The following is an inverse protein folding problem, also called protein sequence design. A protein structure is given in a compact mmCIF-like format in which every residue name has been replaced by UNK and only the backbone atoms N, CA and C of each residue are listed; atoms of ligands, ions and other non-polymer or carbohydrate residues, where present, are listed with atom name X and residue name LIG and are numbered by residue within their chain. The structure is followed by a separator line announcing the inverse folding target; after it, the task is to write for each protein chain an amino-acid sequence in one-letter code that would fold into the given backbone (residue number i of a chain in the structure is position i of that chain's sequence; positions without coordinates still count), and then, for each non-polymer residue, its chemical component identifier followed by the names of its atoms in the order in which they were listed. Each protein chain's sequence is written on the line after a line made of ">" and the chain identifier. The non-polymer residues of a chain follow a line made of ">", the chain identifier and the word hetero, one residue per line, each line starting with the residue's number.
data_IF_052150017938
#
_entry.id   IF_052150017938
#
_cell.length_a   1.000
_cell.length_b   1.000
_cell.length_c   1.000
_cell.angle_alpha   90.00
_cell.angle_beta   90.00
_cell.angle_gamma   90.00
#
_symmetry.space_group_name_H-M   'P 1'
#
loop_
_entity.id
_entity.type
_entity.pdbx_description
1 polymer ?
#
# COMPACT_ATOMS: atom_id res chain seq x y z
N UNK A 1 -17.14 29.22 6.04
CA UNK A 1 -16.40 29.80 4.93
C UNK A 1 -16.16 29.07 4.03
N UNK A 2 -16.59 29.41 2.53
CA UNK A 2 -16.65 28.19 1.75
C UNK A 2 -15.46 27.49 1.10
N UNK A 3 -15.14 25.67 1.91
CA UNK A 3 -13.98 25.37 1.54
C UNK A 3 -14.73 25.14 -0.42
N UNK A 4 -14.09 25.78 -1.45
CA UNK A 4 -14.09 25.33 -2.77
C UNK A 4 -13.02 24.28 -3.10
N UNK A 5 -14.29 23.13 -3.06
CA UNK A 5 -13.59 21.44 -3.73
C UNK A 5 -12.67 21.95 -4.77
N UNK A 6 -11.24 22.08 -5.25
CA UNK A 6 -10.69 21.71 -6.18
C UNK A 6 -10.10 20.47 -5.71
N UNK A 7 -10.47 19.79 -5.58
CA UNK A 7 -10.22 18.07 -5.70
C UNK A 7 -8.83 18.23 -7.57
N UNK A 8 -7.45 18.56 -6.99
CA UNK A 8 -6.50 18.36 -8.56
C UNK A 8 -7.01 17.28 -8.83
N UNK A 9 -7.78 16.29 -9.53
CA UNK A 9 -7.96 14.88 -10.13
C UNK A 9 -6.72 15.18 -10.59
N UNK A 10 -6.11 14.11 -10.76
CA UNK A 10 -4.50 13.57 -11.81
C UNK A 10 -4.30 14.17 -12.66
N UNK A 11 -3.89 15.98 -12.22
CA UNK A 11 -3.36 16.39 -13.39
C UNK A 11 -2.02 16.51 -13.84
N UNK A 12 -1.72 14.84 -14.28
CA UNK A 12 -0.32 14.87 -14.94
C UNK A 12 -0.63 15.39 -16.27
N UNK A 13 -0.03 16.79 -15.61
CA UNK A 13 -0.06 17.37 -16.63
C UNK A 13 -0.19 17.79 -18.13
N UNK A 14 -1.45 17.77 -18.82
CA UNK A 14 -1.12 17.69 -20.02
C UNK A 14 -0.48 17.96 -20.96
N UNK A 15 0.16 18.64 -20.60
CA UNK A 15 1.24 19.96 -21.29
C UNK A 15 2.43 18.09 -21.31
N UNK A 16 2.88 17.75 -20.74
CA UNK A 16 4.28 16.60 -20.30
C UNK A 16 3.90 15.55 -21.78
N UNK A 17 2.36 14.89 -21.44
CA UNK A 17 2.12 14.26 -22.42
C UNK A 17 1.83 14.76 -24.10
N UNK A 18 1.47 15.71 -24.07
CA UNK A 18 1.62 17.16 -25.43
C UNK A 18 3.22 16.92 -25.79
N UNK A 19 4.13 16.85 -24.70
CA UNK A 19 5.52 17.15 -25.23
C UNK A 19 5.94 15.76 -25.71
N UNK A 20 5.51 14.49 -24.64
CA UNK A 20 6.12 13.21 -25.27
C UNK A 20 5.38 12.89 -26.78
N UNK A 21 4.01 13.22 -27.16
CA UNK A 21 3.36 12.84 -28.01
C UNK A 21 3.86 13.71 -29.61
N UNK A 22 4.13 14.85 -29.11
CA UNK A 22 5.03 15.63 -30.11
C UNK A 22 6.53 15.30 -30.37
N UNK A 23 7.32 14.77 -29.59
CA UNK A 23 8.88 14.38 -29.54
C UNK A 23 8.30 13.21 -30.30
N UNK A 24 7.75 12.58 -30.07
CA UNK A 24 7.39 11.48 -31.11
C UNK A 24 7.00 11.27 -32.47
N UNK A 25 6.20 12.43 -32.61
CA UNK A 25 5.94 12.93 -33.97
C UNK A 25 7.24 13.56 -34.87
N UNK A 26 8.17 13.87 -33.72
CA UNK A 26 9.00 14.55 -34.79
C UNK A 26 10.27 13.24 -34.96
N UNK A 27 10.43 12.56 -34.12
CA UNK A 27 11.25 11.25 -34.25
C UNK A 27 11.06 11.05 -35.18
N UNK A 28 9.52 10.25 -35.78
CA UNK A 28 8.75 9.88 -36.96
C UNK A 28 9.55 10.58 -38.59
N UNK A 29 8.89 12.28 -38.24
CA UNK A 29 9.17 12.95 -39.66
C UNK A 29 10.86 13.35 -39.84
N UNK A 30 12.04 13.04 -38.85
CA UNK A 30 13.37 12.76 -38.63
C UNK A 30 14.10 11.89 -39.67
N UNK A 31 13.15 10.91 -39.00
CA UNK A 31 13.25 9.30 -39.11
C UNK A 31 13.31 9.36 -41.08
N UNK A 32 11.36 9.94 -41.40
CA UNK A 32 11.74 9.82 -43.02
C UNK A 32 12.57 10.84 -43.61
N UNK A 33 12.64 11.83 -43.20
CA UNK A 33 13.59 12.50 -43.77
C UNK A 33 14.97 11.84 -44.33
N UNK A 34 15.64 10.98 -43.29
CA UNK A 34 17.06 10.67 -43.32
C UNK A 34 16.98 9.73 -44.13
N UNK A 35 15.63 9.11 -44.16
CA UNK A 35 15.46 7.70 -45.89
C UNK A 35 15.69 8.54 -47.04
N UNK A 36 14.87 9.46 -47.07
CA UNK A 36 15.16 10.43 -48.47
C UNK A 36 16.29 11.25 -48.80
N UNK A 37 17.17 10.62 -48.62
CA UNK A 37 19.24 11.16 -48.58
C UNK A 37 19.09 11.72 -49.88
N UNK A 38 18.70 11.93 -51.03
CA UNK A 38 18.56 13.04 -52.05
C UNK A 38 19.59 14.58 -51.81
N UNK A 39 18.98 15.04 -50.50
CA UNK A 39 19.04 16.32 -50.25
C UNK A 39 19.73 16.96 -48.79
N UNK A 40 20.82 16.81 -48.23
CA UNK A 40 21.46 16.67 -47.38
C UNK A 40 21.28 17.65 -46.22
N UNK A 41 21.17 18.84 -46.87
CA UNK A 41 21.19 20.23 -47.04
C UNK A 41 20.03 20.64 -45.91
N UNK A 42 18.73 20.36 -46.92
CA UNK A 42 17.31 20.76 -46.89
C UNK A 42 16.92 19.81 -45.72
N UNK A 43 17.63 18.63 -45.07
CA UNK A 43 17.12 17.92 -43.83
C UNK A 43 17.78 18.72 -42.73
N UNK A 44 18.57 18.91 -42.95
CA UNK A 44 19.59 19.82 -41.56
C UNK A 44 18.89 20.68 -41.35
N UNK A 45 18.33 21.86 -42.59
CA UNK A 45 17.09 22.98 -41.66
C UNK A 45 16.06 22.56 -41.38
N UNK A 46 15.31 21.43 -41.93
CA UNK A 46 13.69 21.04 -41.21
C UNK A 46 14.30 20.61 -39.69
N UNK A 47 15.44 19.64 -39.47
CA UNK A 47 15.66 19.41 -38.33
C UNK A 47 15.85 20.42 -37.33
N UNK A 48 16.60 21.05 -37.68
CA UNK A 48 16.56 22.61 -36.91
C UNK A 48 15.36 23.34 -37.02
N UNK A 49 14.44 23.25 -37.82
CA UNK A 49 13.07 23.89 -37.59
C UNK A 49 12.25 23.27 -36.43
N UNK A 50 11.89 21.60 -36.46
CA UNK A 50 11.91 20.88 -35.33
C UNK A 50 12.18 21.27 -34.55
N UNK A 51 14.01 21.26 -34.11
CA UNK A 51 14.11 21.75 -32.74
C UNK A 51 13.78 22.99 -32.08
N UNK A 52 13.82 24.11 -32.99
CA UNK A 52 13.32 25.46 -32.92
C UNK A 52 11.49 25.26 -32.39
N UNK A 53 10.79 24.73 -33.43
CA UNK A 53 9.14 24.63 -32.98
C UNK A 53 8.79 23.50 -31.53
N UNK A 54 9.88 22.61 -30.95
CA UNK A 54 9.89 22.08 -30.05
C UNK A 54 10.06 22.97 -28.75
N UNK A 55 11.25 23.54 -29.02
CA UNK A 55 11.56 24.63 -27.80
C UNK A 55 10.45 25.77 -27.58
N UNK A 56 9.93 26.04 -28.59
CA UNK A 56 9.09 27.35 -28.40
C UNK A 56 7.65 26.56 -28.08
N UNK A 57 6.98 25.30 -28.44
CA UNK A 57 6.43 24.47 -27.58
C UNK A 57 6.23 24.51 -25.77
N UNK A 58 7.75 24.07 -25.35
CA UNK A 58 8.42 23.55 -24.18
C UNK A 58 7.65 25.09 -23.21
N UNK A 59 8.10 26.38 -23.98
CA UNK A 59 7.52 27.62 -23.20
C UNK A 59 5.89 27.64 -23.42
N UNK A 60 5.72 27.05 -23.82
CA UNK A 60 4.16 27.37 -23.99
C UNK A 60 3.45 26.08 -23.22
N UNK A 61 4.06 24.95 -22.97
CA UNK A 61 3.74 24.11 -21.93
C UNK A 61 4.01 24.76 -20.06
N UNK A 62 2.88 24.20 -19.63
CA UNK A 62 3.23 24.42 -18.60
C UNK A 62 3.94 23.50 -18.07
N UNK A 63 5.01 23.32 -17.68
CA UNK A 63 6.21 22.49 -17.17
C UNK A 63 6.57 23.21 -14.99
N UNK A 64 6.49 22.30 -14.56
CA UNK A 64 7.00 22.35 -13.46
C UNK A 64 8.75 22.66 -13.32
N UNK A 65 9.10 23.83 -12.37
CA UNK A 65 10.36 24.40 -12.10
C UNK A 65 11.95 23.46 -12.41
N UNK A 66 11.45 22.23 -11.79
CA UNK A 66 12.43 21.31 -11.75
C UNK A 66 12.48 20.64 -13.10
N UNK A 67 11.52 20.63 -13.59
CA UNK A 67 11.14 20.16 -15.32
C UNK A 67 12.21 20.37 -16.44
N UNK A 68 12.01 21.97 -15.94
CA UNK A 68 12.53 23.12 -17.34
C UNK A 68 14.18 22.84 -16.78
N UNK A 69 15.00 21.95 -16.04
CA UNK A 69 16.73 21.76 -15.95
C UNK A 69 16.62 20.83 -16.80
N UNK A 70 15.82 19.77 -16.77
CA UNK A 70 15.44 18.30 -17.67
C UNK A 70 15.26 18.83 -18.84
N UNK A 71 14.24 19.38 -19.18
CA UNK A 71 13.87 19.79 -20.68
C UNK A 71 15.14 20.65 -21.47
N UNK A 72 16.18 21.56 -20.60
CA UNK A 72 17.05 21.57 -20.83
C UNK A 72 18.25 20.94 -21.51
N UNK A 73 18.50 19.92 -20.65
CA UNK A 73 19.09 18.79 -20.99
C UNK A 73 18.68 18.17 -22.33
N UNK A 74 17.06 17.55 -22.39
CA UNK A 74 16.74 17.05 -23.84
C UNK A 74 16.83 17.76 -24.69
N UNK A 75 16.72 18.97 -24.89
CA UNK A 75 16.91 19.86 -25.99
C UNK A 75 18.22 19.60 -26.48
N UNK A 76 19.30 19.58 -25.70
CA UNK A 76 20.58 19.77 -26.46
C UNK A 76 20.92 17.94 -27.09
N UNK A 77 20.31 17.50 -26.63
CA UNK A 77 20.63 15.89 -27.13
C UNK A 77 19.61 15.68 -28.09
N UNK A 78 18.28 16.63 -28.94
CA UNK A 78 17.87 16.75 -29.60
C UNK A 78 18.77 17.62 -30.99
N UNK A 79 19.55 18.29 -30.52
CA UNK A 79 20.32 19.62 -31.61
C UNK A 79 21.16 18.83 -32.41
N UNK A 80 21.81 17.31 -31.32
CA UNK A 80 22.50 16.66 -32.34
C UNK A 80 22.46 15.42 -32.81
N UNK A 81 21.51 14.86 -32.34
CA UNK A 81 21.26 13.44 -33.00
C UNK A 81 19.53 13.35 -33.58
N UNK A 82 19.52 13.75 -34.69
CA UNK A 82 18.43 13.79 -35.40
C UNK A 82 17.78 12.36 -34.98
N UNK A 83 16.32 12.14 -35.27
CA UNK A 83 15.72 11.29 -35.12
C UNK A 83 15.70 10.36 -33.44
N UNK A 84 16.88 10.44 -33.36
CA UNK A 84 17.24 9.50 -32.32
C UNK A 84 17.58 10.19 -30.62
N UNK A 85 17.49 11.47 -31.15
CA UNK A 85 17.43 12.61 -29.90
C UNK A 85 16.19 13.25 -29.47
N UNK A 86 15.26 12.77 -30.44
CA UNK A 86 13.55 13.25 -30.13
C UNK A 86 12.98 11.77 -29.68
N UNK A 87 13.61 10.77 -29.71
CA UNK A 87 12.81 9.10 -29.43
C UNK A 87 13.18 8.77 -28.26
N UNK A 88 14.64 9.23 -27.95
CA UNK A 88 15.20 8.91 -26.35
C UNK A 88 14.57 10.51 -25.58
N UNK A 89 14.17 11.53 -26.05
CA UNK A 89 13.82 12.69 -25.40
C UNK A 89 12.25 12.23 -24.95
N UNK A 90 11.71 11.72 -26.12
CA UNK A 90 10.01 10.77 -25.60
C UNK A 90 9.62 10.08 -24.49
N UNK A 91 11.20 8.94 -24.35
CA UNK A 91 10.99 7.77 -23.58
C UNK A 91 11.44 8.41 -22.55
N UNK A 92 12.02 10.00 -22.36
CA UNK A 92 12.52 10.04 -20.92
C UNK A 92 11.46 10.72 -20.41
N UNK A 93 10.69 11.64 -21.12
CA UNK A 93 9.39 12.40 -20.68
C UNK A 93 8.73 11.30 -20.25
N UNK A 94 8.49 10.01 -20.59
CA UNK A 94 7.42 8.75 -20.49
C UNK A 94 7.32 8.61 -18.90
N UNK A 95 9.19 8.48 -19.18
CA UNK A 95 9.79 7.23 -17.55
C UNK A 95 9.35 8.67 -16.48
N UNK A 96 9.91 9.60 -16.99
CA UNK A 96 9.24 10.62 -15.88
C UNK A 96 7.92 10.56 -15.60
N UNK A 97 6.81 10.71 -16.57
CA UNK A 97 5.46 10.48 -16.11
C UNK A 97 4.86 9.47 -15.46
N UNK A 98 5.65 8.35 -15.63
CA UNK A 98 5.26 7.12 -14.93
C UNK A 98 6.01 6.77 -13.58
N UNK A 99 7.14 7.37 -13.52
CA UNK A 99 7.93 7.89 -12.24
C UNK A 99 7.07 8.53 -11.09
N UNK A 100 6.59 9.58 -11.52
CA UNK A 100 5.86 10.71 -11.18
C UNK A 100 4.31 10.47 -10.52
N UNK A 101 3.42 9.76 -11.45
CA UNK A 101 2.11 9.49 -11.49
C UNK A 101 2.01 8.42 -9.93
N UNK A 102 3.76 7.81 -9.62
CA UNK A 102 4.02 7.09 -8.40
C UNK A 102 4.27 7.95 -7.41
N UNK A 103 5.05 9.00 -7.28
CA UNK A 103 5.08 10.13 -6.85
C UNK A 103 3.97 11.16 -6.44
N UNK A 104 3.46 12.02 -6.71
CA UNK A 104 2.22 12.73 -6.67
C UNK A 104 1.28 11.73 -5.75
N UNK A 105 1.08 10.50 -6.41
CA UNK A 105 0.07 9.59 -5.53
C UNK A 105 0.10 9.36 -4.40
N UNK A 106 1.73 9.13 -3.73
CA UNK A 106 2.43 9.40 -2.41
C UNK A 106 1.82 10.98 -1.87
N UNK A 107 2.01 11.65 -2.49
CA UNK A 107 2.16 13.20 -1.85
C UNK A 107 0.87 13.17 -2.26
N UNK A 108 -0.48 13.07 -2.94
CA UNK A 108 -1.26 13.61 -2.72
C UNK A 108 -2.15 12.44 -1.74
N UNK A 109 -1.55 11.35 -1.48
CA UNK A 109 -2.03 10.37 -0.31
C UNK A 109 -2.09 10.88 0.92
N UNK A 110 -0.47 11.71 0.89
CA UNK A 110 -0.17 12.63 2.20
C UNK A 110 -0.73 13.68 2.56
N UNK A 111 -1.56 14.37 1.54
CA UNK A 111 -2.32 15.61 1.92
C UNK A 111 -3.81 14.71 2.64
N UNK A 112 -3.86 14.07 1.85
CA UNK A 112 -5.51 13.17 2.15
C UNK A 112 -5.49 13.16 3.86
N UNK A 113 -4.21 12.14 4.10
CA UNK A 113 -4.12 11.85 5.40
C UNK A 113 -3.15 13.22 6.27
N UNK A 114 -2.46 14.48 6.04
CA UNK A 114 -1.92 15.16 6.75
C UNK A 114 -3.38 16.40 6.78
N UNK A 115 -4.75 16.08 6.63
CA UNK A 115 -5.46 17.27 7.03
C UNK A 115 -6.07 16.81 8.20
N UNK A 116 -5.01 16.87 9.34
CA UNK A 116 -5.55 17.13 10.32
C UNK A 116 -6.36 18.43 11.43
N UNK A 117 -7.36 18.32 11.73
CA UNK A 117 -7.81 19.18 12.85
C UNK A 117 -7.14 18.77 14.32
N UNK A 118 -6.08 20.06 14.27
CA UNK A 118 -5.28 19.79 15.48
C UNK A 118 -5.89 19.91 17.16
N UNK A 119 -6.29 18.64 17.69
CA UNK A 119 -6.68 18.96 19.07
C UNK A 119 -6.64 17.59 19.84
N UNK A 120 -5.19 17.02 19.44
CA UNK A 120 -4.61 15.52 20.33
C UNK A 120 -3.44 16.11 20.75
N UNK A 121 -2.59 17.04 20.73
CA UNK A 121 -1.31 17.16 20.86
C UNK A 121 -0.65 17.77 22.28
N UNK A 122 -1.93 18.02 23.12
CA UNK A 122 -2.24 18.49 24.11
C UNK A 122 -2.96 17.87 25.49
N UNK A 123 -2.13 16.07 25.29
CA UNK A 123 -2.82 15.47 27.05
C UNK A 123 -1.84 14.98 27.41
N UNK A 124 -0.60 15.41 28.37
CA UNK A 124 -0.08 14.32 29.42
C UNK A 124 -1.56 13.61 30.38
N UNK A 125 -1.54 12.45 29.87
CA UNK A 125 -2.12 11.92 31.14
C UNK A 125 -1.26 10.49 32.24
N UNK A 126 -1.97 11.07 33.48
CA UNK A 126 -1.31 10.45 34.68
C UNK A 126 -1.48 9.08 34.78
N UNK A 127 -0.41 8.27 35.57
CA UNK A 127 -0.89 6.42 35.06
C UNK A 127 -1.00 5.74 35.87
N UNK A 128 -2.54 6.58 36.95
CA UNK A 128 -2.71 5.71 38.27
C UNK A 128 -3.99 5.64 38.03
N UNK A 129 -4.80 4.02 37.39
CA UNK A 129 -6.00 3.48 37.75
C UNK A 129 -6.01 2.04 36.65
N UNK A 130 -5.04 1.25 36.77
CA UNK A 130 -5.00 0.25 37.13
C UNK A 130 -5.72 -0.47 37.77
N UNK A 131 -7.16 -0.75 38.10
CA UNK A 131 -7.99 -2.00 39.37
C UNK A 131 -9.72 -1.44 38.91
N UNK A 132 -9.90 -1.58 37.96
CA UNK A 132 -11.14 -1.71 38.02
C UNK A 132 -11.50 -2.66 36.11
N UNK A 133 -11.63 -3.49 36.11
CA UNK A 133 -11.13 -4.26 34.99
C UNK A 133 -13.19 -4.95 34.37
N UNK A 134 -13.62 -3.63 34.24
CA UNK A 134 -15.17 -3.23 33.28
C UNK A 134 -14.27 -3.47 31.87
N UNK A 135 -14.92 -4.30 31.21
CA UNK A 135 -14.77 -4.52 30.00
C UNK A 135 -15.26 -2.90 28.93
N UNK A 136 -14.28 -2.35 28.06
CA UNK A 136 -14.87 -1.27 27.49
C UNK A 136 -15.90 -1.02 26.98
N UNK A 137 -16.65 -2.29 26.51
CA UNK A 137 -17.59 -2.71 25.66
C UNK A 137 -19.05 -2.10 26.68
N UNK A 138 -18.52 -2.82 28.08
CA UNK A 138 -19.58 -2.61 29.78
C UNK A 138 -19.87 -1.31 29.68
N UNK A 139 -18.62 -0.47 30.04
CA UNK A 139 -18.40 0.81 29.96
C UNK A 139 -19.32 1.69 28.92
N UNK A 140 -18.89 1.29 28.11
CA UNK A 140 -19.68 1.94 26.85
C UNK A 140 -21.45 1.85 26.81
N UNK A 141 -21.87 1.02 27.17
CA UNK A 141 -22.89 0.68 27.25
C UNK A 141 -23.68 1.37 28.29
N UNK A 142 -22.74 2.03 29.27
CA UNK A 142 -23.57 2.67 30.65
C UNK A 142 -24.13 3.62 30.46
N UNK A 143 -24.34 4.17 31.60
CA UNK A 143 -25.16 5.65 30.90
C UNK A 143 -24.47 6.70 32.12
N UNK A 144 -22.99 6.53 32.48
CA UNK A 144 -22.06 7.11 32.73
C UNK A 144 -21.40 7.66 32.28
N UNK A 145 -21.39 8.95 31.67
CA UNK A 145 -20.17 9.75 30.37
C UNK A 145 -19.37 10.23 30.72
N UNK A 146 -18.68 10.02 31.88
CA UNK A 146 -17.38 10.16 32.14
C UNK A 146 -17.05 9.22 32.33
N UNK A 147 -17.28 7.76 32.50
CA UNK A 147 -16.53 6.47 32.55
C UNK A 147 -16.36 6.30 30.99
N UNK A 148 -17.26 6.51 29.85
CA UNK A 148 -17.10 6.29 28.65
C UNK A 148 -16.21 7.19 28.18
N UNK A 149 -15.47 8.23 28.42
CA UNK A 149 -14.67 8.92 27.90
C UNK A 149 -13.32 8.00 28.59
N UNK A 150 -13.01 8.55 30.10
CA UNK A 150 -12.11 7.34 30.57
C UNK A 150 -11.55 5.79 29.92
N UNK A 151 -12.95 5.07 29.53
CA UNK A 151 -12.32 4.03 28.79
C UNK A 151 -12.01 4.15 27.33
N UNK A 152 -12.40 5.24 26.84
CA UNK A 152 -11.58 5.58 25.34
C UNK A 152 -10.03 5.88 25.44
N UNK A 153 -10.01 6.33 26.39
CA UNK A 153 -8.26 6.89 26.86
C UNK A 153 -7.91 5.25 26.84
N UNK A 154 -7.93 4.58 27.49
CA UNK A 154 -7.30 3.90 28.05
C UNK A 154 -7.41 2.59 26.89
N UNK A 155 -8.22 2.35 25.79
CA UNK A 155 -8.36 1.90 24.12
C UNK A 155 -7.00 2.21 23.86
N UNK A 156 -6.96 3.48 24.19
CA UNK A 156 -5.24 3.85 23.24
C UNK A 156 -4.30 2.77 23.64
N UNK A 157 -4.22 2.98 24.48
CA UNK A 157 -2.84 2.20 25.06
C UNK A 157 -3.11 0.72 25.32
N UNK A 158 -4.34 0.29 24.83
CA UNK A 158 -4.45 -1.32 25.36
C UNK A 158 -3.51 -1.80 23.54
N UNK A 159 -2.98 -3.03 24.26
CA UNK A 159 -2.57 -3.62 23.36
C UNK A 159 -2.97 -4.77 22.25
N UNK A 160 -4.30 -5.18 22.37
CA UNK A 160 -5.31 -5.93 21.83
C UNK A 160 -5.77 -5.73 20.34
N UNK A 161 -5.70 -7.14 19.76
CA UNK A 161 -6.18 -7.07 18.46
C UNK A 161 -7.66 -6.22 17.76
N UNK A 162 -8.29 -6.68 18.84
CA UNK A 162 -9.87 -5.98 18.52
C UNK A 162 -9.64 -4.04 18.92
N UNK A 163 -8.46 -3.51 19.46
CA UNK A 163 -8.57 -2.04 19.59
C UNK A 163 -9.69 -1.28 18.52
N UNK A 164 -9.50 -1.76 17.66
CA UNK A 164 -10.01 -0.75 16.59
C UNK A 164 -11.39 -1.23 15.96
N UNK A 165 -11.89 -2.44 16.58
CA UNK A 165 -13.44 -2.60 16.44
C UNK A 165 -13.71 -2.47 17.55
N UNK A 166 -13.30 -2.24 18.62
CA UNK A 166 -13.54 -1.38 19.91
C UNK A 166 -14.08 -0.10 19.91
N UNK A 167 -13.43 0.99 18.89
CA UNK A 167 -13.23 2.09 18.32
C UNK A 167 -14.51 1.88 17.47
N UNK A 168 -14.66 1.62 16.80
CA UNK A 168 -16.07 1.36 15.97
C UNK A 168 -17.19 1.11 16.52
N UNK A 169 -17.04 0.27 17.28
CA UNK A 169 -18.51 -0.03 18.30
C UNK A 169 -18.60 1.63 18.87
N UNK A 170 -18.08 1.82 19.14
CA UNK A 170 -17.86 3.09 20.05
C UNK A 170 -18.49 4.52 19.11
N UNK A 171 -18.45 4.67 17.71
CA UNK A 171 -18.85 5.30 16.69
C UNK A 171 -20.65 4.85 16.84
N UNK A 172 -21.00 4.17 17.34
CA UNK A 172 -22.38 3.69 17.32
C UNK A 172 -23.07 4.31 18.82
N UNK A 173 -22.53 4.79 19.52
CA UNK A 173 -23.09 5.87 20.81
C UNK A 173 -23.97 6.85 20.29
N UNK A 174 -25.06 7.03 21.51
CA UNK A 174 -25.99 8.00 21.13
C UNK A 174 -25.00 9.33 22.05
N UNK A 175 -24.38 9.33 22.56
CA UNK A 175 -23.39 10.69 23.10
C UNK A 175 -22.19 11.30 22.18
N UNK A 176 -22.54 12.26 21.57
CA UNK A 176 -21.81 12.46 20.34
C UNK A 176 -20.44 13.01 21.00
N UNK A 177 -20.16 13.38 22.19
CA UNK A 177 -18.64 13.15 22.88
C UNK A 177 -18.35 12.10 22.83
N UNK A 178 -18.48 10.90 22.97
CA UNK A 178 -17.76 9.63 22.80
C UNK A 178 -17.56 9.20 21.38
N UNK A 179 -18.52 9.62 20.28
CA UNK A 179 -18.53 9.18 18.71
C UNK A 179 -17.51 9.84 18.70
N UNK A 180 -17.52 11.54 18.85
CA UNK A 180 -16.19 12.85 18.36
C UNK A 180 -14.91 12.05 18.89
N UNK A 181 -14.81 11.47 20.08
CA UNK A 181 -13.43 10.66 20.31
C UNK A 181 -13.40 9.65 20.05
N UNK A 182 -13.81 8.73 19.91
CA UNK A 182 -13.79 7.27 19.26
C UNK A 182 -13.46 7.86 17.34
N UNK A 183 -13.95 8.91 16.51
CA UNK A 183 -13.76 9.33 15.39
C UNK A 183 -12.20 9.50 15.78
N UNK A 184 -11.81 10.74 16.34
CA UNK A 184 -10.65 11.07 16.59
C UNK A 184 -9.57 10.32 16.98
N UNK A 185 -9.96 9.00 18.01
CA UNK A 185 -9.38 8.17 18.27
C UNK A 185 -8.43 7.16 16.86
N UNK A 186 -9.70 7.22 16.32
CA UNK A 186 -9.38 6.24 14.80
C UNK A 186 -8.35 7.22 13.93
N UNK A 187 -8.92 8.33 13.97
CA UNK A 187 -7.59 8.99 12.52
C UNK A 187 -6.64 9.07 13.41
N UNK A 188 -6.13 9.24 14.47
CA UNK A 188 -4.97 9.54 15.38
C UNK A 188 -4.04 7.83 14.97
N UNK A 189 -4.74 6.78 15.39
CA UNK A 189 -4.08 5.20 14.96
C UNK A 189 -4.16 4.90 13.53
N UNK A 190 -4.85 5.45 12.85
CA UNK A 190 -4.20 5.52 11.01
C UNK A 190 -3.53 6.37 10.66
N UNK A 191 -3.05 7.62 11.71
CA UNK A 191 -1.83 8.79 11.57
C UNK A 191 -0.35 7.79 11.92
N UNK A 192 -0.86 7.30 13.20
CA UNK A 192 0.61 6.45 13.73
C UNK A 192 1.01 5.36 12.36
N UNK A 193 -0.03 4.48 11.82
CA UNK A 193 0.78 3.45 10.91
C UNK A 193 1.21 4.65 9.86
N UNK A 194 0.48 5.41 9.08
CA UNK A 194 1.18 6.10 8.16
C UNK A 194 2.59 6.92 8.37
N UNK A 195 2.69 7.37 9.50
CA UNK A 195 4.16 7.87 9.92
C UNK A 195 5.22 6.87 10.34
N UNK A 196 4.71 5.81 10.54
CA UNK A 196 5.81 4.30 10.86
C UNK A 196 6.17 3.81 9.42
N UNK A 197 5.13 3.64 8.47
CA UNK A 197 5.45 3.63 7.01
C UNK A 197 6.15 4.59 6.60
N UNK A 198 6.43 5.75 6.65
CA UNK A 198 6.72 7.05 5.93
C UNK A 198 8.48 6.53 6.63
N UNK A 199 8.45 7.04 8.11
CA UNK A 199 9.65 6.53 8.99
C UNK A 199 10.79 5.45 8.52
N UNK A 200 10.09 4.64 8.08
CA UNK A 200 11.07 3.20 7.40
C UNK A 200 11.46 3.79 5.86
N UNK A 201 10.14 4.12 5.33
CA UNK A 201 10.44 4.13 3.79
C UNK A 201 11.73 5.36 3.63
N UNK A 202 11.91 6.42 4.07
CA UNK A 202 12.81 7.30 4.49
C UNK A 202 14.32 7.07 5.02
N UNK A 203 14.30 6.04 5.76
CA UNK A 203 15.39 5.21 6.16
C UNK A 203 16.13 4.77 5.34
N UNK A 204 14.81 4.07 4.54
CA UNK A 204 15.66 3.18 3.62
C UNK A 204 16.04 3.77 2.47
N UNK A 205 15.36 5.31 1.77
CA UNK A 205 16.02 5.82 0.88
C UNK A 205 17.15 6.23 0.79
N UNK A 206 17.69 6.88 2.58
CA UNK A 206 19.32 7.20 2.56
C UNK A 206 19.94 5.94 2.80
N UNK A 207 19.68 4.45 2.66
CA UNK A 207 20.42 3.34 3.33
C UNK A 207 19.47 2.12 3.17
N UNK A 208 19.78 1.79 2.08
CA UNK A 208 18.73 0.24 1.55
C UNK A 208 19.47 -0.84 2.14
N UNK A 209 20.55 -1.18 2.49
CA UNK A 209 21.09 -2.56 2.72
C UNK A 209 20.61 -2.74 4.37
N UNK A 210 20.21 -2.05 4.68
CA UNK A 210 19.87 -2.45 5.83
C UNK A 210 18.81 -3.62 5.97
N UNK A 211 18.70 -4.84 6.37
CA UNK A 211 17.23 -5.86 5.84
C UNK A 211 16.74 -5.53 7.66
N UNK A 212 17.16 -4.95 8.74
CA UNK A 212 16.33 -4.97 9.63
C UNK A 212 15.85 -3.88 8.93
N UNK A 213 15.81 -2.74 8.59
CA UNK A 213 14.90 -1.92 8.09
C UNK A 213 13.75 -1.61 7.16
N UNK A 214 14.61 -3.13 6.49
CA UNK A 214 13.25 -3.82 5.48
C UNK A 214 12.14 -4.31 6.55
N UNK A 215 12.51 -5.04 7.59
CA UNK A 215 11.35 -5.83 7.79
C UNK A 215 10.86 -5.10 8.52
N UNK A 216 11.37 -3.51 9.40
CA UNK A 216 10.75 -3.09 10.08
C UNK A 216 9.50 -2.47 9.04
N UNK A 217 9.83 -2.01 7.65
CA UNK A 217 8.76 -1.48 6.70
C UNK A 217 7.79 -2.68 6.50
N UNK A 218 8.39 -3.52 6.82
CA UNK A 218 7.17 -4.85 6.23
C UNK A 218 6.10 -4.94 7.45
N UNK A 219 7.01 -5.24 8.69
CA UNK A 219 5.83 -5.17 10.01
C UNK A 219 4.87 -3.79 9.89
N UNK A 220 5.09 -2.47 9.79
CA UNK A 220 4.04 -1.29 9.37
C UNK A 220 3.44 -1.46 8.23
N UNK A 221 3.39 -2.10 7.56
CA UNK A 221 2.95 -2.08 6.25
C UNK A 221 1.50 -3.30 7.26
N UNK A 222 2.27 -4.75 7.33
CA UNK A 222 1.71 -5.69 7.64
C UNK A 222 -0.02 -5.14 8.67
N UNK A 223 0.98 -4.54 10.42
CA UNK A 223 0.04 -4.04 10.89
C UNK A 223 -1.31 -2.83 10.59
N UNK A 224 -0.74 -2.49 9.58
CA UNK A 224 -1.78 -1.14 9.01
C UNK A 224 -3.17 -2.12 8.52
N UNK A 225 -2.52 -2.74 7.42
CA UNK A 225 -3.62 -3.39 6.63
C UNK A 225 -4.43 -4.70 7.50
N UNK A 226 -4.13 -5.05 8.72
CA UNK A 226 -4.56 -5.99 9.65
C UNK A 226 -5.40 -4.71 10.54
N UNK A 227 -4.95 -3.75 10.95
CA UNK A 227 -5.29 -2.74 11.61
C UNK A 227 -7.15 -2.96 11.23
N UNK A 228 -8.18 -3.29 10.16
CA UNK A 228 -9.50 -2.71 10.06
C UNK A 228 -10.06 -1.37 9.41
N UNK A 229 -9.05 -0.44 9.58
CA UNK A 229 -8.97 1.08 9.84
C UNK A 229 -8.88 1.50 7.91
N UNK A 230 -8.77 0.69 7.18
CA UNK A 230 -8.95 0.72 5.90
C UNK A 230 -10.31 0.75 5.01
N UNK A 231 -10.46 1.32 4.37
CA UNK A 231 -12.03 0.83 3.21
C UNK A 231 -11.03 -0.06 2.28
N UNK A 232 -11.70 -0.59 1.48
CA UNK A 232 -11.23 -1.88 0.59
C UNK A 232 -10.48 -1.50 -0.37
N UNK A 233 -10.88 0.13 -0.60
CA UNK A 233 -10.37 0.34 -1.73
C UNK A 233 -8.87 1.42 -1.74
N UNK A 234 -8.71 2.01 -0.40
CA UNK A 234 -7.80 2.00 0.16
C UNK A 234 -6.26 1.27 0.40
N UNK A 235 -6.97 0.00 1.15
CA UNK A 235 -6.54 -1.44 1.28
C UNK A 235 -5.72 -1.81 0.07
N UNK A 236 -6.69 -1.83 -1.29
CA UNK A 236 -6.09 -2.00 -2.13
C UNK A 236 -4.30 -1.25 -2.71
N UNK A 237 -4.66 -0.35 -2.68
CA UNK A 237 -3.28 0.77 -2.70
C UNK A 237 -2.39 0.73 -1.67
N UNK A 238 -2.61 0.01 -0.76
CA UNK A 238 -1.69 -0.21 0.15
C UNK A 238 -1.01 -1.00 -0.20
N UNK A 239 -1.79 -1.87 0.06
CA UNK A 239 -1.46 -3.68 -1.03
C UNK A 239 -0.05 -3.58 -1.84
N UNK A 240 -0.38 -2.38 -3.11
CA UNK A 240 -0.07 -2.19 -3.99
C UNK A 240 1.16 -1.92 -3.41
N UNK A 241 1.13 -0.73 -2.87
CA UNK A 241 2.38 -0.12 -2.68
C UNK A 241 3.53 -1.31 -1.91
N UNK A 242 2.68 -1.88 -0.92
CA UNK A 242 3.51 -3.08 -0.27
C UNK A 242 4.18 -3.81 -1.21
N UNK A 243 3.74 -4.39 -2.03
CA UNK A 243 4.33 -5.19 -3.45
C UNK A 243 4.80 -4.73 -4.18
N UNK A 244 5.55 -3.21 -4.13
CA UNK A 244 6.34 -3.08 -5.21
C UNK A 244 7.61 -2.51 -3.92
N UNK A 245 7.29 -2.15 -2.31
CA UNK A 245 8.77 -2.34 -1.51
C UNK A 245 8.94 -3.95 -1.75
N UNK A 246 8.20 -4.96 -1.87
CA UNK A 246 8.98 -6.21 -1.32
C UNK A 246 9.54 -6.87 -2.78
N UNK A 247 9.14 -6.03 -3.89
CA UNK A 247 9.93 -6.66 -5.12
C UNK A 247 11.01 -5.66 -5.38
N UNK A 248 11.15 -4.42 -5.12
CA UNK A 248 12.39 -3.66 -4.69
C UNK A 248 13.53 -4.61 -3.94
N UNK A 249 13.21 -4.89 -2.83
CA UNK A 249 13.88 -5.45 -1.27
C UNK A 249 14.17 -6.55 -1.83
N UNK A 250 13.59 -7.63 -2.72
CA UNK A 250 13.93 -8.71 -3.13
C UNK A 250 14.76 -8.83 -3.97
N UNK A 251 15.08 -7.61 -4.96
CA UNK A 251 16.21 -7.08 -5.89
C UNK A 251 17.88 -7.46 -5.00
N UNK A 252 17.74 -6.46 -3.73
CA UNK A 252 18.54 -6.63 -2.49
C UNK A 252 18.78 -8.06 -1.81
N UNK A 253 17.66 -8.57 -1.55
CA UNK A 253 18.21 -9.09 -0.85
C UNK A 253 17.51 -10.90 -1.71
N UNK A 254 18.48 -11.44 -2.79
CA UNK A 254 17.43 -12.05 -3.31
C UNK A 254 16.85 -13.69 -2.31
N UNK A 255 17.81 -14.23 -1.61
CA UNK A 255 17.51 -15.21 -0.65
C UNK A 255 17.22 -14.86 0.69
N UNK A 256 16.48 -13.80 1.13
CA UNK A 256 16.00 -13.40 2.23
C UNK A 256 14.28 -13.83 1.61
N UNK A 257 14.08 -15.19 2.77
CA UNK A 257 12.51 -15.97 2.39
C UNK A 257 11.70 -14.93 3.07
N UNK A 258 11.78 -14.14 3.91
CA UNK A 258 10.55 -13.03 4.71
C UNK A 258 10.02 -12.49 3.29
N UNK A 259 10.48 -11.51 2.24
CA UNK A 259 10.33 -11.09 1.28
C UNK A 259 8.96 -12.22 0.47
N UNK A 260 9.33 -13.34 0.03
CA UNK A 260 8.62 -14.55 -0.35
C UNK A 260 7.14 -14.57 0.70
N UNK A 261 7.76 -14.69 1.90
CA UNK A 261 6.50 -14.75 2.83
C UNK A 261 5.56 -13.80 3.14
N UNK A 262 6.02 -12.44 2.81
CA UNK A 262 4.78 -11.29 2.37
C UNK A 262 4.45 -11.45 1.19
N UNK A 263 4.60 -11.89 0.33
CA UNK A 263 3.63 -12.02 -1.11
C UNK A 263 2.57 -12.95 -0.85
N UNK A 264 3.29 -13.94 -0.03
CA UNK A 264 1.86 -14.78 0.84
C UNK A 264 1.03 -14.60 1.07
N UNK A 265 1.64 -13.64 2.08
CA UNK A 265 0.41 -12.92 2.84
C UNK A 265 -0.48 -12.37 2.19
N UNK A 266 -0.04 -11.65 1.69
CA UNK A 266 -0.47 -9.97 0.22
C UNK A 266 -1.58 -11.08 -0.24
N UNK A 267 -1.53 -12.12 -0.73
CA UNK A 267 -2.27 -12.75 -1.84
C UNK A 267 -2.99 -13.78 -0.65
N UNK A 268 -2.93 -14.13 0.30
CA UNK A 268 -3.90 -14.73 1.55
C UNK A 268 -4.91 -13.51 1.03
N UNK A 269 -4.65 -12.17 1.50
CA UNK A 269 -5.55 -11.55 2.40
C UNK A 269 -6.52 -10.97 0.65
N UNK A 270 -5.83 -11.08 -0.23
CA UNK A 270 -6.39 -10.61 -1.92
C UNK A 270 -7.36 -12.37 -2.42
N UNK A 271 -7.56 -13.33 -1.56
CA UNK A 271 -7.83 -14.48 -1.76
C UNK A 271 -7.92 -15.39 -2.96
N UNK A 272 -6.49 -14.82 -3.36
CA UNK A 272 -5.27 -15.30 -4.62
C UNK A 272 -5.19 -17.02 -4.32
N UNK A 273 -5.92 -17.64 -3.51
CA UNK A 273 -5.35 -19.21 -2.94
C UNK A 273 -3.83 -19.89 -3.86
N UNK A 274 -4.75 -19.60 -5.53
CA UNK A 274 -3.97 -20.55 -6.41
C UNK A 274 -2.46 -19.65 -6.20
N UNK A 275 -1.87 -18.42 -6.26
CA UNK A 275 -1.29 -17.63 -5.86
C UNK A 275 -0.15 -17.30 -4.82
N UNK A 276 -0.87 -17.28 -3.64
CA UNK A 276 -0.97 -17.66 -2.44
C UNK A 276 0.21 -19.01 -2.17
N UNK A 277 -0.81 -20.34 -2.58
CA UNK A 277 -0.05 -21.70 -2.47
C UNK A 277 1.52 -21.57 -3.21
N UNK A 278 1.21 -21.19 -4.84
CA UNK A 278 2.95 -20.97 -5.41
C UNK A 278 4.05 -20.38 -4.86
N UNK A 279 3.72 -19.48 -4.04
CA UNK A 279 4.67 -18.60 -2.84
C UNK A 279 5.15 -19.40 -2.07
N UNK A 280 3.63 -20.44 -0.83
CA UNK A 280 4.03 -21.09 0.06
C UNK A 280 5.16 -22.08 0.06
N UNK A 281 5.06 -22.69 -1.65
CA UNK A 281 5.76 -23.63 -2.15
C UNK A 281 7.41 -23.31 -1.98
N UNK A 282 7.26 -22.33 -2.54
CA UNK A 282 9.02 -21.69 -2.68
C UNK A 282 9.28 -21.86 -1.10
N UNK A 283 9.22 -21.68 -0.03
CA UNK A 283 9.36 -21.55 1.02
C UNK A 283 9.31 -22.78 1.66
N UNK A 284 8.81 -24.35 1.40
CA UNK A 284 8.75 -25.61 2.06
C UNK A 284 9.93 -26.05 2.74
N UNK A 285 10.88 -25.46 2.04
CA UNK A 285 12.20 -25.95 2.67
C UNK A 285 12.84 -25.25 3.90
N UNK A 286 12.03 -24.24 3.70
CA UNK A 286 12.57 -23.11 4.95
C UNK A 286 11.57 -23.12 6.37
N UNK A 287 12.70 -24.20 7.35
CA UNK A 287 11.56 -24.18 8.24
C UNK A 287 10.90 -22.95 8.91
N UNK A 288 10.83 -22.05 9.82
CA UNK A 288 10.12 -20.96 9.84
C UNK A 288 8.52 -20.76 9.19
N UNK A 289 8.75 -21.05 7.58
CA UNK A 289 8.16 -20.75 6.93
C UNK A 289 7.15 -22.20 6.51
N UNK A 290 7.78 -22.87 6.25
CA UNK A 290 6.88 -24.54 5.74
C UNK A 290 5.20 -24.25 6.57
N UNK A 291 4.81 -23.74 7.18
CA UNK A 291 4.00 -23.79 7.88
C UNK A 291 2.89 -23.29 7.25
N UNK A 292 3.17 -22.08 6.34
CA UNK A 292 2.64 -21.49 5.15
C UNK A 292 2.08 -22.28 3.96
N UNK A 293 2.75 -23.28 3.46
CA UNK A 293 2.16 -23.87 2.52
C UNK A 293 0.86 -25.03 3.23
N UNK A 294 0.60 -25.18 4.51
CA UNK A 294 -0.24 -26.25 5.02
C UNK A 294 -1.70 -24.97 5.35
N UNK A 295 -1.18 -23.92 6.14
CA UNK A 295 -1.95 -22.52 5.62
C UNK A 295 -3.25 -22.26 4.73
N UNK A 296 -2.16 -21.95 3.62
CA UNK A 296 -2.76 -21.63 2.78
C UNK A 296 -3.46 -22.28 1.65
N UNK A 297 -3.13 -23.94 1.71
CA UNK A 297 -4.22 -25.25 1.36
C UNK A 297 -5.16 -25.18 2.06
N UNK A 298 -5.36 -25.05 3.60
CA UNK A 298 -6.17 -25.28 4.15
C UNK A 298 -7.39 -23.82 3.95
N UNK A 299 -6.27 -23.06 4.38
CA UNK A 299 -7.73 -21.65 3.44
C UNK A 299 -8.40 -22.03 1.52
N UNK A 300 -7.41 -22.22 1.39
CA UNK A 300 -7.72 -22.24 0.04
C UNK A 300 -8.93 -23.67 -0.11
N UNK A 301 -8.99 -24.48 0.61
CA UNK A 301 -9.63 -25.83 0.49
C UNK A 301 -11.08 -25.25 1.49
N UNK A 302 -10.79 -24.38 2.03
CA UNK A 302 -12.02 -23.54 3.35
C UNK A 302 -13.10 -23.03 2.24
N UNK A 303 -12.18 -22.23 1.19
CA UNK A 303 -12.71 -20.98 0.30
C UNK A 303 -13.42 -21.97 -0.61
N UNK A 304 -13.28 -22.86 -1.54
CA UNK A 304 -13.46 -24.02 -1.91
C UNK A 304 -14.74 -25.05 -1.51
N UNK A 305 -15.21 -24.63 -0.53
CA UNK A 305 -16.31 -26.00 0.30
C UNK A 305 -15.81 -26.77 0.33
N UNK A 306 -14.57 -27.15 0.54
CA UNK A 306 -14.17 -28.68 0.26
C UNK A 306 -13.71 -29.10 1.91
N UNK A 307 -14.99 -29.11 3.18
CA UNK A 307 -15.02 -29.02 4.25
C UNK A 307 -14.38 -30.36 4.93
N UNK A 308 -14.86 -31.25 4.09
CA UNK A 308 -14.51 -32.80 4.82
C UNK A 308 -13.26 -33.17 4.76
N UNK A 309 -12.37 -32.60 3.15
CA UNK A 309 -11.24 -33.02 3.03
C UNK A 309 -10.10 -31.89 3.69
N UNK A 310 -11.12 -30.95 3.86
CA UNK A 310 -9.89 -30.11 5.06
C UNK A 310 -10.02 -30.42 6.56
N UNK A 311 -11.26 -30.79 7.06
CA UNK A 311 -10.75 -31.37 8.34
C UNK A 311 -10.16 -32.88 8.08
N UNK A 312 -9.91 -33.48 7.23
CA UNK A 312 -8.95 -34.63 7.41
C UNK A 312 -7.77 -33.61 7.08
N UNK A 313 -7.33 -32.64 6.26
CA UNK A 313 -5.91 -31.96 6.32
C UNK A 313 -5.14 -31.21 7.22
N UNK A 314 -6.08 -30.49 8.09
CA UNK A 314 -6.11 -30.07 9.52
C UNK A 314 -5.69 -31.35 10.58
N UNK A 315 -6.19 -32.38 10.70
CA UNK A 315 -5.64 -33.51 11.20
C UNK A 315 -4.73 -33.86 10.89
N UNK A 316 -4.07 -34.18 9.30
CA UNK A 316 -3.05 -34.44 8.86
C UNK A 316 -1.89 -33.20 9.44
N UNK A 317 -1.94 -32.09 9.69
CA UNK A 317 -0.94 -30.89 10.02
C UNK A 317 -0.70 -30.88 11.42
N UNK A 318 -2.09 -31.03 12.16
CA UNK A 318 -1.67 -31.32 14.01
C UNK A 318 -1.02 -32.55 14.35
N UNK A 319 -0.63 -33.58 13.47
CA UNK A 319 -0.15 -34.43 13.22
C UNK A 319 1.42 -34.86 12.78
N UNK A 320 1.73 -33.77 12.00
CA UNK A 320 2.29 -34.05 11.07
C UNK A 320 3.89 -32.85 12.23
N UNK A 321 5.36 -33.14 11.76
CA UNK A 321 6.04 -32.46 12.49
C UNK A 321 5.99 -30.92 12.39
N UNK A 322 5.49 -30.23 11.24
CA UNK A 322 5.60 -28.60 10.85
C UNK A 322 4.88 -28.20 12.37
N UNK A 323 6.05 -26.72 12.58
CA UNK A 323 4.67 -26.17 13.90
C UNK A 323 3.91 -25.49 13.42
N UNK A 324 2.91 -25.84 14.30
CA UNK A 324 1.40 -24.67 14.21
C UNK A 324 1.84 -23.28 14.70
N UNK A 325 2.07 -21.94 14.48
CA UNK A 325 1.95 -20.92 14.73
C UNK A 325 0.88 -20.73 15.62
N UNK A 326 1.22 -20.29 17.10
CA UNK A 326 -0.06 -20.00 18.29
C UNK A 326 -1.21 -19.18 17.73
N UNK A 327 -1.44 -18.51 16.74
CA UNK A 327 -2.24 -17.22 16.03
C UNK A 327 -2.64 -18.18 15.21
N UNK A 328 -2.84 -19.07 14.38
CA UNK A 328 -3.55 -20.10 13.92
C UNK A 328 -4.07 -21.25 13.85
N UNK A 329 -3.64 -21.59 15.44
CA UNK A 329 -4.06 -22.61 16.36
C UNK A 329 -5.99 -23.16 16.50
N UNK A 330 -6.36 -21.45 16.93
CA UNK A 330 -7.86 -21.57 16.97
C UNK A 330 -8.72 -21.82 16.12
N UNK A 331 -7.87 -21.65 14.60
CA UNK A 331 -9.10 -21.51 13.11
C UNK A 331 -8.81 -23.39 12.43
N UNK A 332 -7.30 -23.68 13.35
CA UNK A 332 -6.84 -25.11 12.51
C UNK A 332 -8.30 -25.98 13.47
N UNK A 333 -8.01 -25.97 14.74
CA UNK A 333 -8.75 -26.53 15.74
C UNK A 333 -10.30 -26.90 15.17
N UNK A 334 -11.01 -25.81 14.99
CA UNK A 334 -11.92 -25.29 14.54
C UNK A 334 -12.10 -26.20 13.27
N UNK A 335 -11.43 -25.87 11.78
CA UNK A 335 -11.60 -26.50 10.83
C UNK A 335 -11.37 -28.05 10.63
N UNK A 336 -10.64 -28.91 11.96
CA UNK A 336 -10.26 -30.13 12.65
C UNK A 336 -11.93 -30.63 13.21
N UNK A 337 -12.98 -29.88 13.49
CA UNK A 337 -14.52 -30.08 14.19
C UNK A 337 -15.08 -29.85 13.25
N UNK A 338 -15.23 -29.74 11.93
CA UNK A 338 -16.39 -29.56 11.20
C UNK A 338 -16.41 -30.32 10.34
N UNK A 339 -15.91 -31.61 10.74
CA UNK A 339 -16.77 -33.02 10.03
C UNK A 339 -17.79 -33.16 11.48
N UNK A 340 -17.89 -33.11 12.77
CA UNK A 340 -18.57 -33.41 13.56
C UNK A 340 -20.08 -32.70 14.01
N UNK A 341 -19.51 -31.25 13.63
CA UNK A 341 -20.71 -30.15 13.37
C UNK A 341 -20.92 -29.51 12.19
N UNK A 342 -22.31 -30.08 11.78
CA UNK A 342 -23.12 -29.14 10.46
C UNK A 342 -22.97 -27.82 10.08
N UNK A 343 -22.66 -28.02 8.72
CA UNK A 343 -21.99 -26.56 8.53
C UNK A 343 -22.46 -25.10 8.74
N UNK A 344 -21.77 -24.41 9.60
CA UNK A 344 -22.03 -23.38 9.90
C UNK A 344 -22.32 -22.28 8.94
N UNK A 345 -23.94 -21.57 8.38
CA UNK A 345 -23.99 -20.66 7.80
C UNK A 345 -23.16 -19.90 7.64
N UNK A 346 -22.51 -19.61 6.40
CA UNK A 346 -21.70 -18.55 6.01
C UNK A 346 -21.98 -16.91 6.68
N UNK A 347 -20.59 -16.35 7.24
CA UNK A 347 -20.76 -14.98 7.20
C UNK A 347 -19.90 -14.57 8.78
N UNK A 348 -19.66 -15.50 9.86
CA UNK A 348 -19.01 -15.15 10.67
C UNK A 348 -17.87 -15.45 10.77
N UNK A 349 -17.18 -16.01 9.70
CA UNK A 349 -15.52 -16.91 10.30
C UNK A 349 -14.58 -15.31 10.04
N UNK A 350 -15.38 -14.39 8.93
CA UNK A 350 -13.89 -13.22 8.88
C UNK A 350 -13.95 -12.35 10.38
N UNK A 351 -14.82 -12.21 11.20
CA UNK A 351 -15.34 -11.90 12.41
C UNK A 351 -14.54 -12.29 13.60
N UNK A 352 -14.51 -13.74 13.68
CA UNK A 352 -13.76 -14.38 15.29
C UNK A 352 -12.25 -14.92 15.00
N UNK A 353 -11.98 -14.83 14.20
CA UNK A 353 -10.86 -15.60 14.09
C UNK A 353 -9.13 -15.10 13.18
N UNK A 354 -9.27 -13.82 12.82
CA UNK A 354 -8.53 -13.13 12.57
C UNK A 354 -8.89 -11.33 13.25
#
# INVERSE_FOLDING_TARGET
>A
MRVTRHARHFDVTAGAWLAAAVSLLFAALDALQIIHFAQLGICIWLHLLLVFMYYVLLKFVSLRTEDRISAGWLQTLMLFFPGIGFAAGALIWIGMLIYRFRDDFYEEYEQYVYHTPHSLESYHINVEAESNRTPVREVLMSSDHTGKKEALFSLLDYEGHNKVELFHEALRNNDPEVVHYAATSLNYLNEQYIRSIKKWTQLLQQNDKSLETWQELFNAYRQYLESRLLTEELAIEVRHAFKLWIARGKLQFPYEPRFIAELCHLARMERDYPAAIRWAEQLSDVKDYEYLVYLTTAEGMYAEGKLEHLSEFAQLWLDSEVEVPHEYLPAIQFWKEMKEQGVPQTDHFFIRYR
#
